data_IF_103545591515
#
_entry.id   IF_103545591515
#
_cell.length_a   1.000
_cell.length_b   1.000
_cell.length_c   1.000
_cell.angle_alpha   90.00
_cell.angle_beta   90.00
_cell.angle_gamma   90.00
#
_symmetry.space_group_name_H-M   'P 1'
#
loop_
_entity.id
_entity.type
_entity.pdbx_description
1 polymer ?
#
# COMPACT_ATOMS: atom_id res chain seq x y z
N UNK A 1 4.25 5.82 28.43
CA UNK A 1 2.83 5.01 27.22
C UNK A 1 1.99 6.19 27.60
N UNK A 2 1.58 6.39 28.81
CA UNK A 2 0.47 6.88 29.58
C UNK A 2 0.34 8.82 28.99
N UNK A 3 2.00 9.08 29.26
CA UNK A 3 2.15 10.30 29.39
C UNK A 3 1.94 11.10 28.15
N UNK A 4 1.92 10.64 26.33
CA UNK A 4 1.49 11.69 25.63
C UNK A 4 0.07 11.91 25.75
N UNK A 5 -0.43 11.16 26.33
CA UNK A 5 -2.30 11.24 25.94
C UNK A 5 -2.82 11.69 27.60
N UNK A 6 -2.19 11.94 28.34
CA UNK A 6 -2.67 12.13 29.63
C UNK A 6 -3.48 13.42 30.12
N UNK A 7 -2.96 14.58 29.41
CA UNK A 7 -3.06 15.51 29.53
C UNK A 7 -4.44 15.86 28.79
N UNK A 8 -4.68 15.20 27.29
CA UNK A 8 -5.87 15.37 26.33
C UNK A 8 -6.96 14.93 27.03
N UNK A 9 -6.33 13.47 27.61
CA UNK A 9 -7.63 12.97 28.70
C UNK A 9 -7.94 13.57 29.75
N UNK A 10 -7.09 14.12 30.31
CA UNK A 10 -7.33 15.12 31.65
C UNK A 10 -8.42 16.37 31.68
N UNK A 11 -8.14 16.90 30.64
CA UNK A 11 -8.99 17.89 30.03
C UNK A 11 -10.26 17.19 29.41
N UNK A 12 -10.37 16.61 28.62
CA UNK A 12 -11.55 15.85 27.87
C UNK A 12 -12.60 15.59 29.21
N UNK A 13 -11.85 14.61 29.81
CA UNK A 13 -12.89 14.51 31.01
C UNK A 13 -13.35 15.61 32.15
N UNK A 14 -12.46 16.43 32.62
CA UNK A 14 -13.01 17.93 33.10
C UNK A 14 -13.97 18.35 32.42
N UNK A 15 -13.91 18.49 30.94
CA UNK A 15 -15.20 19.08 30.26
C UNK A 15 -16.06 18.39 30.33
N UNK A 16 -16.63 17.54 30.39
CA UNK A 16 -17.44 16.47 30.88
C UNK A 16 -18.29 16.79 31.94
N UNK A 17 -17.16 16.74 33.06
CA UNK A 17 -17.50 16.54 34.22
C UNK A 17 -17.80 17.48 35.28
N UNK A 18 -16.93 18.97 34.97
CA UNK A 18 -17.00 19.87 35.63
C UNK A 18 -16.48 20.01 36.90
N UNK A 19 -15.19 19.01 36.51
CA UNK A 19 -14.40 18.61 38.07
C UNK A 19 -13.12 18.57 37.15
N UNK A 20 -11.82 18.96 38.22
CA UNK A 20 -10.77 19.07 38.13
C UNK A 20 -10.38 17.38 38.33
N UNK A 21 -9.51 17.16 37.13
CA UNK A 21 -9.13 15.85 36.76
C UNK A 21 -7.45 15.94 36.88
N UNK A 22 -7.09 14.79 37.62
CA UNK A 22 -5.66 14.55 37.42
C UNK A 22 -5.59 13.13 37.11
N UNK A 23 -4.28 13.08 36.23
CA UNK A 23 -3.60 11.82 35.84
C UNK A 23 -1.99 11.49 36.21
N UNK A 24 -1.70 10.46 36.46
CA UNK A 24 -0.65 10.31 36.84
C UNK A 24 -0.19 8.38 36.38
N UNK A 25 1.38 8.63 36.56
CA UNK A 25 1.99 7.47 36.45
C UNK A 25 2.04 6.65 37.68
N UNK A 26 2.61 5.58 37.22
CA UNK A 26 2.74 4.13 38.69
C UNK A 26 3.34 4.71 39.84
N UNK A 27 4.08 5.55 39.95
CA UNK A 27 4.84 6.24 41.01
C UNK A 27 4.54 7.64 41.27
N UNK A 28 3.29 8.46 41.28
CA UNK A 28 2.27 9.25 41.67
C UNK A 28 2.18 10.67 40.76
N UNK A 29 3.88 10.69 39.73
CA UNK A 29 3.80 11.70 38.80
C UNK A 29 3.07 11.96 38.12
N UNK A 30 2.49 13.53 38.38
CA UNK A 30 1.33 14.35 37.50
C UNK A 30 1.99 14.22 35.94
N UNK A 31 1.43 13.76 35.16
CA UNK A 31 1.73 13.66 33.69
C UNK A 31 0.55 13.92 33.29
N UNK A 32 -0.65 14.24 34.01
CA UNK A 32 -1.90 14.74 32.53
C UNK A 32 -2.98 15.70 33.54
N UNK A 33 -3.05 17.03 33.78
CA UNK A 33 -4.06 17.79 34.77
C UNK A 33 -4.39 18.66 33.88
N UNK A 34 -6.18 18.98 33.86
CA UNK A 34 -6.69 20.04 34.14
C UNK A 34 -7.02 21.73 34.19
N UNK A 35 -6.32 21.03 35.87
CA UNK A 35 -6.05 22.60 36.43
C UNK A 35 -5.00 23.01 35.86
N UNK A 36 -4.50 24.52 35.65
CA UNK A 36 -3.21 24.95 35.19
C UNK A 36 -2.06 25.28 36.26
N UNK A 37 -2.74 25.19 37.91
CA UNK A 37 -1.91 25.81 38.81
C UNK A 37 -1.15 24.26 39.39
N UNK A 38 -1.54 23.05 38.72
CA UNK A 38 -0.59 21.66 39.34
C UNK A 38 0.04 21.62 38.13
N UNK A 39 1.54 21.60 38.86
CA UNK A 39 2.87 21.50 38.33
C UNK A 39 3.03 20.08 37.95
N UNK A 40 3.00 20.00 36.56
CA UNK A 40 3.48 18.65 35.48
C UNK A 40 4.83 18.35 36.27
N UNK A 41 4.98 16.73 36.54
CA UNK A 41 6.06 16.21 37.32
C UNK A 41 6.10 16.47 38.65
N UNK A 42 4.84 16.82 39.39
CA UNK A 42 5.06 16.95 40.86
C UNK A 42 4.31 15.68 40.92
N UNK A 43 4.48 15.55 42.43
CA UNK A 43 4.55 14.02 43.04
C UNK A 43 3.01 14.23 43.39
N UNK A 44 1.78 13.29 43.30
CA UNK A 44 1.02 13.28 43.85
C UNK A 44 0.74 11.86 45.18
N UNK A 45 0.56 12.24 46.32
CA UNK A 45 1.13 10.82 47.44
C UNK A 45 -0.29 10.04 47.27
N UNK A 46 -1.17 10.21 47.14
CA UNK A 46 -2.54 9.44 47.33
C UNK A 46 -2.80 8.63 46.15
N UNK A 47 -2.24 9.29 44.85
CA UNK A 47 -2.06 8.85 43.42
C UNK A 47 -0.94 7.17 44.26
N UNK A 48 0.24 7.67 44.44
CA UNK A 48 1.00 6.70 44.19
C UNK A 48 0.43 5.79 45.34
N UNK A 49 0.22 5.93 46.38
CA UNK A 49 -0.27 4.98 47.43
C UNK A 49 -1.24 4.04 46.34
N UNK A 50 -2.28 4.77 45.76
CA UNK A 50 -3.78 4.16 45.05
C UNK A 50 -3.06 2.77 43.94
N UNK A 51 -1.99 3.73 43.31
CA UNK A 51 -0.81 2.56 42.30
C UNK A 51 -0.78 1.20 43.12
N UNK A 52 0.24 1.73 44.30
CA UNK A 52 0.94 0.59 45.34
C UNK A 52 0.11 -0.70 45.58
N UNK A 53 -1.20 0.44 45.82
CA UNK A 53 -2.26 -0.56 46.61
C UNK A 53 -3.13 -1.20 45.89
N UNK A 54 -3.37 -0.86 44.16
CA UNK A 54 -4.27 -1.16 43.46
C UNK A 54 -6.01 -1.06 44.14
N UNK A 55 -6.11 0.11 45.09
CA UNK A 55 -7.08 0.68 45.57
C UNK A 55 -7.40 1.93 45.15
N UNK A 56 -8.33 2.18 45.31
CA UNK A 56 -8.97 3.69 45.33
C UNK A 56 -9.04 4.61 46.36
N UNK A 57 -8.74 5.42 46.98
CA UNK A 57 -8.75 6.09 48.06
C UNK A 57 -10.24 7.58 47.89
N UNK A 58 -10.30 7.97 49.30
CA UNK A 58 -11.56 9.39 49.41
C UNK A 58 -10.57 9.86 49.94
N UNK A 59 -10.18 11.03 49.43
CA UNK A 59 -9.04 11.82 50.39
C UNK A 59 -9.76 13.14 50.69
N UNK A 60 -9.88 12.79 52.09
CA UNK A 60 -10.46 14.05 52.74
C UNK A 60 -9.71 15.36 53.01
N UNK A 61 -10.24 16.39 53.53
CA UNK A 61 -9.71 17.52 53.64
C UNK A 61 -8.44 17.07 54.58
N UNK A 62 -8.89 16.40 55.65
CA UNK A 62 -7.68 15.94 56.63
C UNK A 62 -6.67 14.97 55.97
N UNK A 63 -6.94 14.40 54.82
CA UNK A 63 -6.01 13.09 54.60
C UNK A 63 -5.06 13.73 53.52
N UNK A 64 -5.43 15.33 52.98
CA UNK A 64 -4.90 15.57 51.82
C UNK A 64 -3.88 17.03 52.58
N UNK A 65 -4.26 17.18 53.80
CA UNK A 65 -3.28 17.78 54.66
C UNK A 65 -1.95 17.04 54.99
N UNK A 66 -1.87 15.80 54.93
CA UNK A 66 -0.79 14.84 55.61
C UNK A 66 0.09 14.53 54.31
N UNK A 67 -1.02 14.31 53.25
CA UNK A 67 -0.33 13.68 51.59
C UNK A 67 0.07 14.61 50.87
N UNK A 68 1.18 14.92 50.09
CA UNK A 68 2.01 15.65 49.41
C UNK A 68 1.34 15.36 48.31
N UNK A 69 0.64 17.02 47.75
CA UNK A 69 0.53 17.34 46.66
C UNK A 69 -0.95 16.65 46.37
N UNK A 70 -1.95 16.21 47.50
CA UNK A 70 -3.16 15.64 47.35
C UNK A 70 -4.31 16.82 47.43
N UNK A 71 -4.99 16.85 46.98
CA UNK A 71 -6.42 18.03 47.51
C UNK A 71 -7.46 17.03 47.73
N UNK A 72 -8.58 17.47 48.21
CA UNK A 72 -9.92 16.36 48.56
C UNK A 72 -9.91 16.18 47.19
N UNK A 73 -11.23 15.02 47.62
CA UNK A 73 -11.58 14.30 46.14
C UNK A 73 -11.27 13.11 46.14
N UNK A 74 -11.35 11.80 45.22
CA UNK A 74 -11.27 10.48 44.99
C UNK A 74 -9.90 10.41 44.13
N UNK A 75 -9.28 9.51 44.22
CA UNK A 75 -8.28 8.34 43.38
C UNK A 75 -8.71 7.17 43.14
N UNK A 76 -8.30 6.85 42.11
CA UNK A 76 -8.43 5.02 41.47
C UNK A 76 -7.55 4.82 40.46
N UNK A 77 -6.99 4.14 40.58
CA UNK A 77 -5.82 3.48 39.91
C UNK A 77 -6.18 2.62 38.34
N UNK A 78 -6.03 3.14 37.13
CA UNK A 78 -6.46 2.37 36.41
C UNK A 78 -5.39 1.60 35.93
N UNK A 79 -6.04 0.25 34.82
CA UNK A 79 -6.02 -1.10 35.05
C UNK A 79 -5.46 -0.87 33.78
N UNK A 80 -3.83 -1.20 32.49
CA UNK A 80 -4.17 -1.81 31.50
C UNK A 80 -4.41 -3.21 31.08
N UNK A 81 -4.37 -3.06 29.60
CA UNK A 81 -4.97 -4.31 28.93
C UNK A 81 -4.80 -5.58 29.83
N UNK A 82 -3.39 -5.67 30.29
CA UNK A 82 -2.58 -6.70 31.27
C UNK A 82 -3.23 -7.02 32.62
N UNK A 83 -3.99 -6.49 33.04
CA UNK A 83 -4.81 -6.22 34.16
C UNK A 83 -3.69 -5.47 34.80
N UNK A 84 -2.46 -5.18 34.68
CA UNK A 84 -1.13 -4.24 35.44
C UNK A 84 -1.58 -2.98 36.15
N UNK A 85 -1.71 -2.10 36.97
CA UNK A 85 -2.16 -0.99 36.98
C UNK A 85 -0.48 0.16 36.45
N UNK A 86 -1.39 1.03 35.84
CA UNK A 86 -0.65 1.79 35.00
C UNK A 86 -0.83 3.30 35.20
N UNK A 87 -1.36 3.64 35.91
CA UNK A 87 -1.06 4.77 36.89
C UNK A 87 -2.79 5.14 37.42
N UNK A 88 -2.92 6.50 37.66
CA UNK A 88 -4.21 6.73 38.21
C UNK A 88 -4.74 7.95 37.71
N UNK A 89 -5.97 7.93 37.98
CA UNK A 89 -6.82 9.21 38.29
C UNK A 89 -7.71 9.85 39.14
N UNK A 90 -7.59 10.58 39.14
CA UNK A 90 -8.05 11.74 40.64
C UNK A 90 -9.08 12.46 40.38
N UNK A 91 -10.08 12.88 40.92
CA UNK A 91 -10.81 13.96 40.81
C UNK A 91 -10.87 14.70 41.69
N UNK A 92 -10.88 16.39 41.70
CA UNK A 92 -10.68 17.16 42.82
C UNK A 92 -11.84 17.74 42.46
N UNK A 93 -12.47 17.85 44.32
CA UNK A 93 -13.42 18.29 44.52
C UNK A 93 -13.83 17.49 46.11
N UNK A 94 -15.58 18.33 46.41
CA UNK A 94 -15.97 17.24 47.59
C UNK A 94 -16.01 16.10 47.47
N UNK A 95 -15.59 15.14 48.27
CA UNK A 95 -15.63 13.01 47.98
C UNK A 95 -17.15 13.35 47.72
N UNK A 96 -18.14 13.79 48.51
CA UNK A 96 -19.35 13.28 48.58
C UNK A 96 -19.71 13.22 46.87
N UNK A 97 -19.86 14.62 46.59
CA UNK A 97 -20.14 15.26 45.11
C UNK A 97 -19.56 14.35 44.02
N UNK A 98 -18.04 13.86 43.72
CA UNK A 98 -17.35 13.47 42.97
C UNK A 98 -17.31 11.85 42.85
N UNK A 99 -18.00 11.38 44.25
CA UNK A 99 -17.62 9.44 44.30
C UNK A 99 -18.46 9.12 43.30
N UNK A 100 -19.72 9.56 42.94
CA UNK A 100 -20.16 8.97 41.81
C UNK A 100 -20.18 9.17 40.07
N UNK A 101 -19.19 10.06 40.58
CA UNK A 101 -18.15 9.98 39.14
C UNK A 101 -16.94 9.41 38.83
N UNK A 102 -16.54 8.93 39.78
CA UNK A 102 -15.17 8.35 39.93
C UNK A 102 -14.74 6.89 39.04
N UNK A 103 -16.02 6.53 39.54
CA UNK A 103 -16.12 5.05 38.04
C UNK A 103 -16.34 5.25 37.26
N UNK A 104 -17.46 6.16 36.64
CA UNK A 104 -17.29 6.02 35.04
C UNK A 104 -16.15 6.70 34.74
N UNK A 105 -15.67 7.85 35.19
CA UNK A 105 -14.63 8.40 34.60
C UNK A 105 -13.12 7.51 35.02
N UNK A 106 -12.94 6.43 35.88
CA UNK A 106 -11.96 5.51 35.95
C UNK A 106 -12.05 4.79 34.25
N UNK A 107 -13.84 4.23 34.35
CA UNK A 107 -14.18 3.27 32.86
C UNK A 107 -13.82 4.05 31.94
N UNK A 108 -13.97 5.38 31.70
CA UNK A 108 -13.83 5.97 30.32
C UNK A 108 -11.94 6.41 30.03
N UNK A 109 -11.43 6.33 31.03
CA UNK A 109 -10.40 6.52 31.12
C UNK A 109 -9.31 5.28 30.60
N UNK A 110 -9.80 4.37 31.29
CA UNK A 110 -9.26 2.85 30.75
C UNK A 110 -9.65 2.60 29.34
N UNK A 111 -10.86 2.82 29.08
CA UNK A 111 -11.73 2.47 27.58
C UNK A 111 -10.66 3.20 26.44
N UNK A 112 -10.26 4.59 26.71
CA UNK A 112 -9.47 5.44 25.72
C UNK A 112 -8.46 4.95 25.75
N UNK A 113 -7.33 4.02 26.92
CA UNK A 113 -6.31 3.80 26.83
C UNK A 113 -6.09 2.70 26.00
N UNK A 114 -6.61 1.86 26.09
CA UNK A 114 -7.41 0.88 25.53
C UNK A 114 -7.08 0.87 23.61
N UNK A 115 -8.02 1.67 23.36
CA UNK A 115 -8.27 2.11 22.15
C UNK A 115 -6.97 2.86 21.53
N UNK A 116 -6.04 3.50 22.50
CA UNK A 116 -5.10 3.97 22.04
C UNK A 116 -4.18 2.90 21.63
N UNK A 117 -3.62 2.27 22.83
CA UNK A 117 -3.04 1.39 22.64
C UNK A 117 -3.11 -0.03 21.23
N UNK A 118 -4.07 -0.25 21.02
CA UNK A 118 -4.73 -1.01 20.27
C UNK A 118 -4.92 -0.53 18.62
N UNK A 119 -4.85 1.14 18.48
CA UNK A 119 -4.83 1.77 17.40
C UNK A 119 -2.82 1.64 17.32
N UNK A 120 -2.28 2.31 17.93
CA UNK A 120 -0.75 2.16 18.11
C UNK A 120 -0.52 0.75 17.59
N UNK A 121 -0.69 -0.37 18.24
CA UNK A 121 0.18 -1.79 17.63
C UNK A 121 -0.16 -2.06 16.29
N UNK A 122 -1.77 -1.71 15.92
CA UNK A 122 -1.83 -1.66 14.59
C UNK A 122 -1.02 -0.86 13.78
N UNK A 123 -0.83 0.23 14.00
CA UNK A 123 -0.10 1.16 13.22
C UNK A 123 1.33 0.79 12.87
N UNK A 124 1.98 -0.02 14.21
CA UNK A 124 3.27 -0.11 14.04
C UNK A 124 3.02 -1.73 13.13
N UNK A 125 2.01 -2.32 13.85
CA UNK A 125 2.24 -3.67 12.40
C UNK A 125 2.40 -3.66 11.52
N UNK A 126 0.97 -2.42 11.10
CA UNK A 126 1.50 -2.39 9.32
C UNK A 126 2.35 -1.27 8.67
N UNK A 127 3.22 -0.32 9.25
CA UNK A 127 4.09 0.14 9.10
C UNK A 127 5.85 -1.25 9.33
N UNK A 128 5.75 -1.75 10.22
CA UNK A 128 6.40 -2.95 10.48
C UNK A 128 6.38 -4.20 8.97
N UNK A 129 5.33 -4.16 8.75
CA UNK A 129 4.75 -4.56 7.14
C UNK A 129 5.06 -4.61 5.91
N UNK A 130 4.90 -2.94 5.72
CA UNK A 130 5.34 -2.13 4.80
C UNK A 130 7.03 -2.25 4.49
N UNK A 131 7.32 -1.65 5.48
CA UNK A 131 8.90 -2.06 6.04
C UNK A 131 9.54 -3.61 5.61
N UNK A 132 9.00 -4.60 5.89
CA UNK A 132 9.27 -5.93 5.05
C UNK A 132 9.02 -6.03 3.72
N UNK A 133 7.80 -5.67 3.09
CA UNK A 133 7.50 -5.73 1.82
C UNK A 133 8.76 -4.90 0.62
N UNK A 134 8.47 -3.75 1.65
CA UNK A 134 10.22 -2.91 1.22
C UNK A 134 11.02 -3.56 0.93
N UNK A 135 11.28 -4.03 1.68
CA UNK A 135 13.04 -4.54 1.76
C UNK A 135 12.93 -5.97 0.74
N UNK A 136 11.55 -7.01 0.60
CA UNK A 136 11.38 -7.85 0.03
C UNK A 136 11.56 -7.45 -1.86
N UNK A 137 11.21 -6.01 -1.64
CA UNK A 137 10.95 -5.65 -3.30
C UNK A 137 12.38 -5.41 -3.27
N UNK A 138 13.29 -4.86 -2.29
CA UNK A 138 14.52 -4.39 -3.14
C UNK A 138 15.62 -5.32 -3.12
N UNK A 139 15.49 -6.61 -2.09
CA UNK A 139 15.95 -7.82 -2.09
C UNK A 139 17.10 -7.67 -3.06
N UNK A 140 18.09 -7.75 -2.53
CA UNK A 140 19.85 -8.11 -3.64
C UNK A 140 20.41 -9.12 -2.23
N UNK A 141 20.37 -10.07 -3.33
CA UNK A 141 21.01 -11.51 -2.45
C UNK A 141 22.78 -11.60 -2.42
N UNK A 142 23.59 -10.31 -2.87
CA UNK A 142 24.96 -9.74 -2.35
C UNK A 142 25.15 -8.84 -0.89
N UNK A 143 23.61 -8.40 -0.86
CA UNK A 143 23.60 -7.42 0.01
C UNK A 143 22.79 -8.04 1.65
N UNK A 144 21.65 -8.39 1.02
CA UNK A 144 20.67 -8.80 1.92
C UNK A 144 20.73 -10.35 2.31
N UNK A 145 20.39 -10.75 3.64
CA UNK A 145 20.24 -12.07 3.96
C UNK A 145 18.94 -12.72 3.93
N UNK A 146 18.60 -13.67 2.95
CA UNK A 146 17.40 -13.91 2.43
C UNK A 146 16.73 -14.49 4.11
N UNK A 147 17.85 -15.34 4.75
CA UNK A 147 17.13 -16.09 5.69
C UNK A 147 16.15 -14.82 6.81
N UNK A 148 16.84 -14.50 6.91
CA UNK A 148 16.42 -13.03 8.05
C UNK A 148 15.29 -12.43 7.44
N UNK A 149 14.93 -11.90 6.22
CA UNK A 149 13.67 -11.14 5.64
C UNK A 149 12.70 -12.90 5.50
N UNK A 150 12.95 -14.29 5.42
CA UNK A 150 11.90 -14.93 5.61
C UNK A 150 11.51 -15.49 7.09
N UNK A 151 12.40 -15.17 8.29
CA UNK A 151 12.22 -15.48 9.61
C UNK A 151 11.06 -13.96 9.88
N UNK A 152 11.01 -13.07 9.56
CA UNK A 152 10.19 -11.94 9.57
C UNK A 152 9.02 -12.12 8.95
N UNK A 153 9.35 -12.31 7.86
CA UNK A 153 7.87 -12.69 6.87
C UNK A 153 7.12 -13.90 7.65
N UNK A 154 7.02 -14.94 8.25
CA UNK A 154 7.04 -15.80 8.94
C UNK A 154 6.04 -15.26 9.67
N UNK A 155 6.51 -14.09 10.78
CA UNK A 155 5.90 -13.60 11.65
C UNK A 155 4.00 -12.52 11.51
N UNK A 156 4.32 -12.20 10.02
CA UNK A 156 3.13 -12.31 9.28
C UNK A 156 2.27 -12.69 8.87
N UNK A 157 2.49 -13.91 8.62
CA UNK A 157 2.20 -15.49 8.18
C UNK A 157 2.41 -15.90 7.08
N UNK A 158 3.81 -15.60 6.22
CA UNK A 158 4.46 -15.86 5.74
C UNK A 158 4.19 -17.77 5.51
N UNK A 159 4.49 -18.58 4.91
CA UNK A 159 4.21 -19.88 4.97
C UNK A 159 5.56 -20.43 3.57
N UNK A 160 6.43 -21.07 4.26
CA UNK A 160 7.60 -21.07 3.18
C UNK A 160 7.42 -22.45 2.60
N UNK A 161 6.37 -23.55 2.93
CA UNK A 161 5.93 -24.33 1.98
C UNK A 161 4.70 -23.66 0.80
N UNK A 162 4.27 -22.40 1.09
CA UNK A 162 3.34 -22.41 0.10
C UNK A 162 4.06 -21.67 -1.20
N UNK A 163 3.68 -21.80 -2.31
CA UNK A 163 3.92 -21.26 -3.70
C UNK A 163 3.06 -19.72 -3.07
N UNK A 164 3.55 -18.44 -3.78
CA UNK A 164 3.29 -17.10 -3.92
C UNK A 164 3.03 -16.65 -5.33
N UNK A 165 2.36 -15.95 -5.43
CA UNK A 165 2.86 -14.52 -6.08
C UNK A 165 2.56 -12.90 -5.80
N UNK A 166 3.50 -12.70 -6.39
CA UNK A 166 3.01 -10.91 -6.23
C UNK A 166 1.95 -10.05 -7.28
N UNK A 167 1.36 -9.11 -6.62
CA UNK A 167 0.46 -8.21 -7.15
C UNK A 167 1.17 -6.54 -6.93
N UNK A 168 1.19 -6.07 -7.94
CA UNK A 168 1.62 -4.48 -7.75
C UNK A 168 0.13 -3.74 -8.47
N UNK A 169 -0.56 -3.10 -7.28
CA UNK A 169 -1.66 -2.46 -7.42
C UNK A 169 -1.39 -0.87 -7.60
N UNK A 170 -2.13 -0.30 -8.87
CA UNK A 170 -1.50 1.13 -8.64
C UNK A 170 -3.22 2.02 -9.21
N UNK A 171 -3.30 2.54 -8.31
CA UNK A 171 -4.09 3.21 -8.23
C UNK A 171 -4.36 4.97 -8.67
N UNK A 172 -5.07 5.49 -8.94
CA UNK A 172 -5.43 7.29 -9.81
C UNK A 172 -6.72 7.56 -8.89
N UNK A 173 -7.01 8.42 -7.83
CA UNK A 173 -7.95 9.45 -7.24
C UNK A 173 -8.18 10.21 -8.59
N UNK A 174 -9.68 10.46 -8.49
CA UNK A 174 -10.01 11.79 -9.18
C UNK A 174 -9.93 12.15 -8.37
N UNK A 175 -9.37 13.74 -8.90
CA UNK A 175 -8.80 15.19 -7.82
C UNK A 175 -10.47 15.61 -7.21
N UNK A 176 -11.57 15.29 -7.27
CA UNK A 176 -12.57 15.65 -6.39
C UNK A 176 -13.15 14.90 -5.44
N UNK A 177 -12.35 13.67 -4.63
CA UNK A 177 -12.35 12.83 -3.61
C UNK A 177 -11.64 13.63 -2.50
N UNK A 178 -11.98 14.80 -1.98
CA UNK A 178 -12.08 15.02 -0.59
C UNK A 178 -12.30 14.32 0.75
N UNK A 179 -11.65 12.95 0.39
CA UNK A 179 -11.75 12.29 1.77
C UNK A 179 -10.14 12.00 2.69
N UNK A 180 -10.13 13.36 3.37
CA UNK A 180 -9.11 13.40 4.27
C UNK A 180 -9.64 12.48 5.82
N UNK A 181 -9.28 11.12 5.68
CA UNK A 181 -9.62 10.89 7.05
C UNK A 181 -8.31 9.99 7.48
N UNK A 182 -7.49 10.25 8.56
CA UNK A 182 -6.53 9.81 8.89
C UNK A 182 -6.15 8.37 9.03
N UNK A 183 -7.18 7.12 8.73
CA UNK A 183 -6.65 6.13 9.62
C UNK A 183 -6.89 4.72 9.05
N UNK A 184 -8.04 4.86 7.36
CA UNK A 184 -8.41 3.52 6.89
C UNK A 184 -8.10 3.67 5.48
N UNK A 185 -7.26 3.30 4.79
CA UNK A 185 -6.82 3.08 3.37
C UNK A 185 -8.15 2.88 3.08
N UNK A 186 -8.96 3.05 1.99
CA UNK A 186 -9.73 2.00 1.61
C UNK A 186 -9.85 1.63 0.65
N UNK A 187 -8.63 1.28 -0.60
CA UNK A 187 -7.66 0.56 -1.29
C UNK A 187 -7.31 -0.44 -0.65
N UNK A 188 -6.86 -0.24 0.70
CA UNK A 188 -5.81 -1.30 1.21
C UNK A 188 -7.20 -2.18 1.94
N UNK A 189 -7.95 -1.84 2.13
CA UNK A 189 -9.22 -2.45 2.84
C UNK A 189 -10.18 -3.51 2.11
N UNK A 190 -10.14 -2.66 0.93
CA UNK A 190 -10.49 -3.50 -0.46
C UNK A 190 -9.84 -4.68 -0.70
N UNK A 191 -8.78 -4.24 -0.86
CA UNK A 191 -7.76 -5.58 -1.00
C UNK A 191 -7.60 -6.54 -0.14
N UNK A 192 -7.36 -6.54 0.97
CA UNK A 192 -7.51 -7.28 2.35
C UNK A 192 -8.78 -8.30 2.03
N UNK A 193 -10.05 -7.43 1.99
CA UNK A 193 -11.48 -7.92 1.68
C UNK A 193 -11.66 -9.13 0.43
N UNK A 194 -10.72 -8.67 -0.36
CA UNK A 194 -11.40 -9.16 -2.06
C UNK A 194 -10.26 -10.82 -2.06
N UNK A 195 -9.15 -10.29 -1.67
CA UNK A 195 -7.82 -11.35 -1.49
C UNK A 195 -6.56 -11.64 0.12
N UNK A 196 -7.57 -11.23 1.14
CA UNK A 196 -7.24 -11.39 2.16
C UNK A 196 -7.07 -12.42 2.56
N UNK A 197 -6.09 -13.47 3.33
CA UNK A 197 -6.06 -14.45 4.56
C UNK A 197 -5.42 -14.45 5.38
N UNK A 198 -5.05 -15.30 6.10
CA UNK A 198 -4.48 -15.78 6.91
C UNK A 198 -2.69 -15.83 6.41
N UNK A 199 -2.55 -15.94 5.60
CA UNK A 199 -1.13 -16.15 4.83
C UNK A 199 -0.74 -14.90 4.22
N UNK A 200 -1.98 -14.05 3.32
CA UNK A 200 -1.63 -12.66 2.31
C UNK A 200 -0.84 -11.66 3.21
N UNK A 201 0.15 -11.24 2.58
CA UNK A 201 0.84 -9.89 3.22
C UNK A 201 0.28 -8.92 2.00
N UNK A 202 -0.06 -7.27 2.62
CA UNK A 202 -0.71 -6.82 1.78
C UNK A 202 0.44 -5.37 2.39
N UNK A 203 0.26 -4.17 1.45
CA UNK A 203 1.00 -3.07 2.11
C UNK A 203 0.72 -2.39 1.37
N UNK A 204 0.75 -0.62 1.78
CA UNK A 204 0.82 0.09 0.84
C UNK A 204 2.09 1.00 0.67
N UNK A 205 2.73 1.11 -0.31
CA UNK A 205 4.36 1.31 -0.50
C UNK A 205 4.38 2.60 -0.57
N UNK A 206 3.49 3.43 -1.39
CA UNK A 206 2.94 5.34 -1.47
C UNK A 206 1.65 5.11 -1.35
N UNK A 207 1.52 6.54 -1.38
CA UNK A 207 -0.09 6.78 -1.79
C UNK A 207 -0.99 6.20 -2.66
N UNK A 208 0.19 5.74 -4.07
CA UNK A 208 -1.03 5.13 -5.36
C UNK A 208 -0.43 3.80 -5.36
N UNK A 209 0.24 3.28 -4.73
CA UNK A 209 1.08 2.20 -5.09
C UNK A 209 0.39 0.82 -4.04
N UNK A 210 0.59 0.08 -3.84
CA UNK A 210 -0.12 -1.49 -2.99
C UNK A 210 0.88 -2.30 -3.51
N UNK A 211 1.15 -3.55 -3.03
CA UNK A 211 1.87 -4.66 -3.08
C UNK A 211 1.26 -5.55 -2.14
N UNK A 212 0.84 -6.50 -2.83
CA UNK A 212 0.00 -7.86 -2.58
C UNK A 212 1.08 -9.13 -2.39
N UNK A 213 1.37 -9.89 -1.69
CA UNK A 213 1.92 -11.35 -1.70
C UNK A 213 0.66 -12.31 -1.47
N UNK A 214 0.39 -13.09 -2.67
CA UNK A 214 -0.98 -14.04 -2.58
C UNK A 214 -0.55 -15.37 -2.43
N UNK A 215 -0.65 -15.86 -1.74
CA UNK A 215 -0.76 -17.36 -1.39
C UNK A 215 -1.61 -18.11 -2.24
N UNK A 216 -1.05 -19.09 -2.99
CA UNK A 216 -1.49 -20.40 -4.29
C UNK A 216 -1.88 -21.39 -3.33
N UNK A 217 -3.34 -21.36 -3.07
CA UNK A 217 -4.07 -22.46 -2.50
C UNK A 217 -3.99 -23.60 -3.90
N UNK A 218 -2.83 -25.05 -4.24
CA UNK A 218 -2.74 -25.95 -4.58
C UNK A 218 -1.79 -25.94 -5.77
N UNK A 219 -1.34 -26.70 -6.77
CA UNK A 219 -0.81 -26.91 -7.89
C UNK A 219 -1.46 -26.07 -9.07
N UNK A 220 -1.40 -24.55 -9.05
CA UNK A 220 -1.98 -23.97 -10.00
C UNK A 220 -0.86 -23.95 -11.26
N UNK A 221 -1.19 -24.41 -12.19
CA UNK A 221 -0.82 -24.14 -13.25
C UNK A 221 -1.50 -23.49 -14.43
N UNK A 222 -1.82 -23.80 -15.32
CA UNK A 222 -3.15 -23.44 -15.96
C UNK A 222 -4.30 -22.78 -15.04
N UNK A 223 -4.76 -21.27 -15.41
CA UNK A 223 -5.77 -20.99 -14.67
C UNK A 223 -5.97 -19.87 -13.52
N UNK A 224 -4.30 -19.59 -13.09
CA UNK A 224 -3.89 -19.00 -11.86
C UNK A 224 -4.34 -17.52 -12.88
N UNK A 225 -3.77 -16.97 -13.62
CA UNK A 225 -4.04 -15.23 -14.04
C UNK A 225 -5.66 -15.32 -14.61
N UNK A 226 -6.37 -16.48 -15.03
CA UNK A 226 -7.71 -16.10 -15.33
C UNK A 226 -8.97 -16.16 -13.34
N UNK A 227 -8.65 -16.77 -12.55
CA UNK A 227 -8.79 -16.71 -11.33
C UNK A 227 -8.24 -15.36 -10.44
N UNK A 228 -7.13 -15.03 -10.87
CA UNK A 228 -6.78 -13.77 -10.20
C UNK A 228 -7.53 -12.67 -11.27
N UNK A 229 -8.05 -12.88 -12.20
CA UNK A 229 -8.59 -11.99 -13.09
C UNK A 229 -9.71 -11.15 -12.54
N UNK A 230 -10.38 -12.85 -12.41
CA UNK A 230 -12.30 -12.90 -11.65
C UNK A 230 -12.00 -11.86 -10.25
N UNK A 231 -11.12 -12.23 -9.61
CA UNK A 231 -11.04 -11.40 -8.40
C UNK A 231 -10.70 -9.94 -8.38
N UNK A 232 -9.52 -9.79 -9.45
CA UNK A 232 -9.43 -8.41 -9.58
C UNK A 232 -9.86 -7.76 -10.12
N UNK A 233 -11.07 -8.15 -10.86
CA UNK A 233 -12.45 -7.26 -11.62
C UNK A 233 -13.28 -7.18 -10.72
N UNK A 234 -13.79 -7.66 -9.23
CA UNK A 234 -14.52 -7.44 -8.16
C UNK A 234 -14.44 -6.36 -7.71
N UNK A 235 -12.34 -6.32 -7.79
CA UNK A 235 -11.94 -5.28 -6.94
C UNK A 235 -11.66 -3.74 -7.47
N UNK A 236 -11.50 -4.02 -8.54
CA UNK A 236 -11.60 -2.72 -9.57
C UNK A 236 -13.04 -1.72 -9.59
N UNK A 237 -14.30 -3.00 -10.02
CA UNK A 237 -15.54 -2.50 -9.74
C UNK A 237 -15.94 -1.45 -8.79
N UNK A 238 -15.42 -2.29 -7.55
CA UNK A 238 -15.95 -1.70 -6.08
C UNK A 238 -14.81 -0.36 -5.95
N UNK A 239 -13.84 -0.45 -6.49
CA UNK A 239 -12.65 1.07 -6.48
C UNK A 239 -13.31 1.92 -7.50
N UNK A 240 -13.85 1.58 -8.57
CA UNK A 240 -14.34 2.42 -9.75
C UNK A 240 -15.35 3.00 -9.33
N UNK A 241 -16.11 2.54 -8.35
CA UNK A 241 -17.72 3.10 -7.45
C UNK A 241 -17.28 4.20 -6.36
N UNK A 242 -15.98 4.02 -5.88
CA UNK A 242 -15.28 5.52 -5.17
C UNK A 242 -14.82 6.15 -5.79
N UNK A 243 -14.75 6.50 -7.19
CA UNK A 243 -14.11 7.58 -8.07
C UNK A 243 -12.19 7.03 -8.21
N UNK A 244 -12.17 5.97 -7.93
CA UNK A 244 -10.82 5.27 -8.15
C UNK A 244 -10.42 4.62 -9.02
N UNK A 245 -9.75 4.84 -9.79
CA UNK A 245 -9.21 4.20 -11.36
C UNK A 245 -8.34 3.11 -10.80
N UNK A 246 -7.99 1.97 -11.31
CA UNK A 246 -7.11 1.24 -10.86
C UNK A 246 -6.57 0.55 -11.58
N UNK A 247 -4.99 -0.12 -11.82
CA UNK A 247 -4.68 -0.95 -12.05
C UNK A 247 -3.69 -2.13 -11.89
N UNK A 248 -3.31 -3.22 -12.25
CA UNK A 248 -2.95 -4.32 -11.96
C UNK A 248 -1.69 -4.89 -12.45
N UNK A 249 -0.73 -5.46 -11.91
CA UNK A 249 0.36 -6.29 -12.50
C UNK A 249 0.78 -7.44 -11.91
N UNK A 250 0.78 -9.00 -12.63
CA UNK A 250 1.35 -9.48 -11.72
C UNK A 250 2.20 -10.71 -11.99
N UNK A 251 3.69 -11.03 -11.12
CA UNK A 251 4.42 -11.53 -11.17
C UNK A 251 4.21 -12.98 -11.73
N UNK A 252 5.42 -13.97 -11.44
CA UNK A 252 5.51 -15.18 -11.97
C UNK A 252 4.97 -15.76 -10.24
N UNK A 253 4.95 -17.07 -10.72
CA UNK A 253 4.68 -17.35 -9.06
C UNK A 253 6.56 -18.01 -8.41
N UNK A 254 6.29 -18.27 -7.66
CA UNK A 254 7.42 -17.56 -6.86
C UNK A 254 7.37 -18.62 -5.10
N UNK A 255 8.53 -19.67 -5.12
CA UNK A 255 8.76 -20.45 -3.88
C UNK A 255 9.89 -20.10 -3.52
N UNK A 256 9.90 -19.47 -2.27
CA UNK A 256 10.62 -18.48 -1.19
C UNK A 256 10.87 -17.04 -1.23
N UNK A 257 11.89 -16.59 -0.20
CA UNK A 257 12.06 -15.01 -0.14
C UNK A 257 12.46 -14.58 -2.09
N UNK A 258 13.40 -14.79 -2.12
CA UNK A 258 13.99 -14.72 -3.21
C UNK A 258 13.38 -14.55 -4.85
N UNK A 259 12.47 -15.50 -4.74
CA UNK A 259 11.60 -15.99 -5.97
C UNK A 259 10.59 -14.74 -5.82
N UNK A 260 9.94 -15.11 -4.40
CA UNK A 260 9.05 -13.54 -4.05
C UNK A 260 9.46 -12.19 -4.74
N UNK A 261 10.74 -11.87 -4.63
CA UNK A 261 11.18 -10.73 -4.53
C UNK A 261 11.18 -10.72 -6.18
N UNK A 262 11.84 -11.47 -7.07
CA UNK A 262 11.60 -11.85 -8.18
C UNK A 262 9.94 -11.35 -8.85
N UNK A 263 9.29 -12.23 -8.27
CA UNK A 263 8.16 -11.74 -8.81
C UNK A 263 7.41 -10.42 -8.43
N UNK A 264 7.40 -9.80 -7.31
CA UNK A 264 7.59 -8.63 -6.99
C UNK A 264 7.71 -7.62 -8.25
N UNK A 265 9.16 -7.67 -8.67
CA UNK A 265 9.51 -6.70 -9.71
C UNK A 265 9.06 -7.42 -11.14
N UNK A 266 8.62 -8.09 -11.33
CA UNK A 266 8.20 -8.26 -12.62
C UNK A 266 6.36 -7.55 -12.61
N UNK A 267 5.96 -8.28 -11.27
CA UNK A 267 4.24 -7.24 -11.36
C UNK A 267 4.34 -5.95 -11.29
N UNK A 268 5.82 -5.18 -10.74
CA UNK A 268 5.94 -3.73 -11.19
C UNK A 268 5.82 -3.29 -12.81
N UNK A 269 7.05 -4.20 -13.09
CA UNK A 269 7.44 -4.56 -14.50
C UNK A 269 6.38 -4.16 -15.10
N UNK A 270 5.29 -5.38 -15.53
CA UNK A 270 4.66 -5.75 -16.25
C UNK A 270 3.07 -4.53 -16.61
N UNK A 271 3.02 -4.14 -14.83
CA UNK A 271 2.44 -3.11 -14.81
C UNK A 271 2.89 -1.68 -15.61
N UNK A 272 4.40 -1.47 -15.39
CA UNK A 272 4.76 -0.36 -16.22
C UNK A 272 4.04 -0.42 -17.72
N UNK A 273 5.05 -2.00 -18.04
CA UNK A 273 5.19 -2.17 -19.57
C UNK A 273 3.38 -1.60 -20.18
N UNK A 274 2.27 -2.89 -19.71
CA UNK A 274 1.36 -2.86 -20.02
C UNK A 274 0.12 -1.82 -20.00
N UNK A 275 0.43 -0.75 -19.22
CA UNK A 275 0.05 0.43 -19.20
C UNK A 275 0.66 1.54 -20.56
N UNK A 276 1.82 1.04 -20.88
CA UNK A 276 2.16 1.64 -22.34
C UNK A 276 1.63 1.04 -23.95
N UNK A 277 1.56 -0.03 -23.39
CA UNK A 277 1.20 -0.92 -24.96
C UNK A 277 0.00 -1.39 -24.79
N UNK A 278 -0.69 -1.36 -24.21
CA UNK A 278 -2.25 -2.02 -23.96
C UNK A 278 -2.72 -0.75 -22.34
N UNK A 279 -2.92 0.09 -22.83
CA UNK A 279 -3.56 1.17 -21.48
C UNK A 279 -4.66 1.13 -21.43
N UNK A 280 -5.95 0.10 -21.79
CA UNK A 280 -7.25 0.26 -22.02
C UNK A 280 -7.69 -1.04 -21.13
N UNK A 281 -6.37 -2.39 -21.04
CA UNK A 281 -6.64 -3.35 -20.03
C UNK A 281 -6.83 -3.55 -18.87
N UNK A 282 -5.90 -2.76 -18.01
CA UNK A 282 -6.06 -2.57 -16.44
C UNK A 282 -5.68 -4.06 -15.80
N UNK A 283 -4.97 -5.04 -16.37
CA UNK A 283 -4.41 -6.01 -16.06
C UNK A 283 -3.63 -7.06 -16.47
N UNK A 284 -2.28 -6.81 -16.06
CA UNK A 284 -1.30 -7.43 -16.76
C UNK A 284 -0.44 -8.53 -16.01
N UNK A 285 -0.70 -9.30 -16.51
CA UNK A 285 0.22 -10.66 -16.24
C UNK A 285 1.56 -10.53 -16.89
N UNK A 286 2.76 -10.56 -16.10
CA UNK A 286 4.16 -10.60 -16.62
C UNK A 286 4.53 -11.79 -17.77
N UNK A 287 3.67 -12.65 -17.75
CA UNK A 287 3.83 -13.73 -18.86
C UNK A 287 3.42 -13.22 -20.25
N UNK A 288 2.48 -12.32 -20.49
CA UNK A 288 2.11 -11.96 -21.82
C UNK A 288 2.96 -10.64 -22.12
N UNK A 289 4.19 -10.50 -21.32
CA UNK A 289 4.82 -9.28 -21.22
C UNK A 289 6.41 -9.83 -21.58
N UNK A 290 6.36 -10.77 -21.96
CA UNK A 290 7.82 -11.48 -21.85
C UNK A 290 8.83 -10.66 -22.60
N UNK A 291 8.62 -10.45 -23.93
CA UNK A 291 9.26 -10.13 -25.27
C UNK A 291 9.34 -8.61 -24.39
N UNK A 292 8.43 -8.00 -24.22
CA UNK A 292 8.28 -6.37 -23.69
C UNK A 292 9.30 -6.47 -22.63
N UNK A 293 9.76 -7.22 -21.88
CA UNK A 293 10.22 -6.99 -20.66
C UNK A 293 11.66 -7.15 -21.43
N UNK A 294 12.20 -8.40 -22.01
CA UNK A 294 13.38 -7.90 -22.70
C UNK A 294 13.93 -6.91 -23.43
N UNK A 295 13.13 -6.63 -24.14
CA UNK A 295 13.11 -4.98 -24.99
C UNK A 295 13.26 -3.30 -23.93
N UNK A 296 12.38 -3.77 -22.89
CA UNK A 296 12.67 -2.53 -21.89
C UNK A 296 13.68 -2.81 -20.97
N UNK A 297 14.44 -2.93 -21.05
CA UNK A 297 15.94 -3.81 -20.35
C UNK A 297 17.34 -3.37 -21.42
N UNK A 298 16.77 -3.37 -23.09
CA UNK A 298 17.82 -3.10 -23.70
C UNK A 298 18.18 -1.00 -23.99
N UNK A 299 19.24 -1.75 -24.31
CA UNK A 299 20.07 -0.14 -23.95
C UNK A 299 18.92 1.38 -25.45
N UNK A 300 18.55 2.03 -24.62
CA UNK A 300 17.51 3.03 -25.23
C UNK A 300 17.77 3.30 -26.87
N UNK A 301 19.42 3.54 -26.61
CA UNK A 301 19.68 4.14 -28.27
C UNK A 301 19.87 3.45 -29.17
N UNK A 302 19.49 2.14 -29.06
CA UNK A 302 19.19 0.76 -29.58
C UNK A 302 17.47 0.47 -30.05
N UNK A 303 16.80 0.60 -29.01
CA UNK A 303 15.03 0.97 -29.22
C UNK A 303 14.73 1.83 -29.32
N UNK A 304 14.93 3.05 -29.69
CA UNK A 304 15.28 4.00 -30.07
C UNK A 304 15.40 3.86 -31.85
N UNK A 305 16.45 3.90 -31.92
CA UNK A 305 17.00 4.03 -33.65
C UNK A 305 16.39 2.70 -34.25
N UNK A 306 16.06 1.55 -33.72
CA UNK A 306 15.34 0.39 -34.65
C UNK A 306 13.78 1.07 -34.81
N UNK A 307 12.80 1.73 -33.96
CA UNK A 307 12.09 1.82 -34.05
C UNK A 307 11.72 3.50 -34.73
N UNK A 308 12.66 3.98 -34.84
CA UNK A 308 12.51 5.42 -36.04
C UNK A 308 13.27 4.68 -37.06
N UNK A 309 13.92 3.75 -37.89
CA UNK A 309 14.09 3.86 -38.77
C UNK A 309 13.00 2.42 -39.32
N UNK A 310 12.60 1.23 -38.72
CA UNK A 310 11.52 0.71 -39.09
C UNK A 310 10.18 1.45 -38.92
N UNK A 311 9.90 2.59 -38.59
CA UNK A 311 8.47 3.21 -38.53
C UNK A 311 8.49 4.61 -39.29
N UNK A 312 9.81 4.66 -39.92
CA UNK A 312 9.72 6.27 -40.61
C UNK A 312 8.73 5.97 -41.67
N UNK A 313 8.22 4.72 -42.83
CA UNK A 313 7.83 4.78 -43.38
C UNK A 313 6.32 5.58 -43.35
N UNK A 314 5.81 5.80 -42.18
CA UNK A 314 4.41 6.04 -41.58
C UNK A 314 4.70 7.25 -41.10
N UNK A 315 6.18 8.33 -41.43
CA UNK A 315 5.71 9.69 -40.67
C UNK A 315 5.47 10.15 -41.62
N UNK A 316 4.53 11.54 -41.06
CA UNK A 316 4.37 12.91 -41.75
C UNK A 316 2.57 11.87 -42.31
N UNK A 317 2.44 10.42 -42.57
CA UNK A 317 0.57 10.49 -42.59
C UNK A 317 -0.38 10.69 -42.08
N UNK A 318 -1.13 11.16 -42.20
CA UNK A 318 -2.58 11.30 -41.58
C UNK A 318 -3.03 10.21 -40.64
N UNK A 319 -3.16 9.01 -41.46
CA UNK A 319 -3.39 7.56 -41.02
C UNK A 319 -2.64 6.51 -40.28
N UNK A 320 -1.26 7.18 -39.75
CA UNK A 320 -0.33 6.47 -38.94
C UNK A 320 -0.35 5.59 -37.76
N UNK A 321 -2.02 5.99 -37.38
CA UNK A 321 -2.55 5.74 -36.23
C UNK A 321 -2.96 4.26 -36.52
N UNK A 322 -3.80 4.44 -37.05
CA UNK A 322 -4.72 3.74 -37.51
C UNK A 322 -4.72 2.53 -38.72
N UNK A 323 -3.11 2.93 -39.36
CA UNK A 323 -2.62 1.87 -39.97
C UNK A 323 -1.23 0.81 -38.76
N UNK A 324 -1.13 1.56 -37.59
CA UNK A 324 -0.41 1.01 -36.66
C UNK A 324 -1.48 0.26 -36.06
N UNK A 325 -2.49 0.43 -35.34
CA UNK A 325 -3.43 -0.24 -34.91
C UNK A 325 -3.81 -1.44 -35.70
N UNK A 326 -4.00 -1.17 -36.74
CA UNK A 326 -4.16 -2.24 -38.01
C UNK A 326 -3.23 -3.18 -37.43
N UNK A 327 -1.61 -3.26 -37.95
CA UNK A 327 -0.97 -4.10 -37.91
C UNK A 327 -0.88 -4.79 -36.47
N UNK A 328 -0.94 -4.37 -35.50
CA UNK A 328 -0.98 -4.50 -34.11
C UNK A 328 -2.27 -5.74 -33.89
N UNK A 329 -3.00 -5.35 -34.26
CA UNK A 329 -4.42 -6.12 -34.26
C UNK A 329 -4.35 -7.82 -35.34
N UNK A 330 -3.07 -7.45 -35.89
CA UNK A 330 -3.22 -8.54 -37.29
C UNK A 330 -2.31 -9.46 -36.49
N UNK A 331 -1.32 -8.90 -36.06
CA UNK A 331 -0.37 -9.99 -35.53
C UNK A 331 -0.89 -10.66 -33.81
N UNK A 332 -1.82 -9.58 -33.73
CA UNK A 332 -2.04 -10.29 -32.28
C UNK A 332 -3.40 -11.31 -32.37
N UNK A 333 -3.93 -11.27 -33.92
CA UNK A 333 -5.07 -11.69 -34.21
C UNK A 333 -4.59 -13.21 -35.01
N UNK A 334 -2.99 -13.53 -35.04
CA UNK A 334 -3.07 -14.75 -35.15
C UNK A 334 -2.33 -14.61 -37.13
N UNK A 335 -2.72 -13.26 -37.80
CA UNK A 335 -2.97 -13.09 -38.97
C UNK A 335 -4.41 -13.48 -39.41
N UNK A 336 -5.45 -13.45 -38.82
CA UNK A 336 -6.94 -13.69 -38.81
C UNK A 336 -7.75 -11.97 -38.97
N UNK A 337 -7.93 -11.97 -40.76
CA UNK A 337 -8.69 -10.75 -40.72
C UNK A 337 -9.81 -10.76 -39.83
N UNK A 338 -10.82 -11.95 -39.56
CA UNK A 338 -11.96 -11.74 -38.68
C UNK A 338 -11.83 -11.50 -37.58
N UNK A 339 -10.79 -11.85 -36.82
CA UNK A 339 -10.17 -11.47 -35.45
C UNK A 339 -9.90 -10.27 -35.24
N UNK A 340 -9.27 -9.82 -36.51
CA UNK A 340 -8.32 -8.44 -36.52
C UNK A 340 -9.46 -7.43 -36.56
N UNK A 341 -10.75 -7.77 -37.33
CA UNK A 341 -11.94 -6.69 -37.83
C UNK A 341 -12.39 -6.55 -36.31
N UNK A 342 -12.29 -7.62 -35.65
CA UNK A 342 -13.57 -7.76 -34.12
C UNK A 342 -12.79 -6.99 -33.31
N UNK A 343 -11.55 -7.35 -33.33
CA UNK A 343 -10.73 -6.52 -32.13
C UNK A 343 -10.79 -4.32 -32.56
N UNK A 344 -10.70 -4.68 -34.08
CA UNK A 344 -10.57 -3.09 -34.17
C UNK A 344 -12.50 -2.57 -34.46
N UNK A 345 -13.05 -3.40 -34.09
CA UNK A 345 -14.26 -2.78 -34.59
C UNK A 345 -14.76 -2.19 -35.64
N UNK A 346 -13.85 -3.09 -36.76
CA UNK A 346 -14.10 -2.66 -38.49
C UNK A 346 -14.56 -3.48 -38.77
N UNK A 347 -15.10 -3.19 -40.85
CA UNK A 347 -15.75 -4.64 -41.28
C UNK A 347 -14.72 -4.84 -42.21
N UNK A 348 -14.74 -6.06 -42.26
CA UNK A 348 -13.32 -7.25 -43.07
C UNK A 348 -12.88 -6.13 -44.18
N UNK A 349 -13.10 -5.43 -45.28
CA UNK A 349 -12.82 -5.02 -46.35
C UNK A 349 -12.09 -3.54 -45.83
N UNK A 350 -12.34 -2.96 -45.01
CA UNK A 350 -11.25 -2.11 -44.49
C UNK A 350 -10.50 -2.42 -43.72
N UNK A 351 -10.01 -3.69 -42.73
CA UNK A 351 -8.89 -4.08 -42.14
C UNK A 351 -7.85 -4.61 -43.58
N UNK A 352 -8.81 -5.87 -44.99
CA UNK A 352 -7.99 -6.00 -45.76
C UNK A 352 -7.57 -4.90 -46.26
N UNK A 353 -7.82 -3.29 -46.56
CA UNK A 353 -7.88 -2.45 -47.57
C UNK A 353 -6.16 -1.62 -46.60
N UNK A 354 -6.41 -1.39 -45.47
CA UNK A 354 -5.40 -1.26 -44.39
C UNK A 354 -3.73 -2.05 -45.02
N UNK A 355 -4.20 -3.78 -44.83
CA UNK A 355 -3.15 -4.21 -44.98
C UNK A 355 -2.51 -4.35 -46.34
N UNK A 356 -3.45 -3.95 -47.57
CA UNK A 356 -2.49 -3.93 -48.78
C UNK A 356 -1.99 -2.55 -48.73
N UNK A 357 -2.25 -1.27 -47.98
CA UNK A 357 -1.63 -0.18 -47.69
C UNK A 357 -0.44 -0.15 -46.74
N UNK A 358 -0.05 -1.10 -45.94
CA UNK A 358 0.86 -1.26 -44.99
C UNK A 358 1.99 -2.47 -46.06
N UNK A 359 1.32 -3.32 -46.65
CA UNK A 359 2.10 -3.79 -48.06
C UNK A 359 2.70 -3.16 -48.78
N UNK A 360 2.32 -1.94 -48.87
CA UNK A 360 2.47 -1.28 -50.30
C UNK A 360 3.88 -0.31 -49.59
N UNK A 361 3.85 0.16 -48.49
CA UNK A 361 4.18 1.14 -47.54
C UNK A 361 5.66 0.90 -47.22
N UNK A 362 5.63 -0.20 -46.52
CA UNK A 362 6.83 -1.11 -45.92
C UNK A 362 7.23 -1.83 -47.37
N UNK A 363 6.54 -2.09 -48.30
CA UNK A 363 6.86 -3.43 -49.21
C UNK A 363 7.91 -4.74 -48.30
N UNK A 364 6.10 -5.23 -47.68
CA UNK A 364 6.56 -6.14 -47.26
C UNK A 364 5.08 -7.65 -47.60
N UNK A 365 5.39 -8.60 -47.44
CA UNK A 365 4.56 -9.53 -47.31
C UNK A 365 3.47 -9.44 -45.30
N UNK A 366 2.36 -8.75 -45.64
CA UNK A 366 1.82 -9.13 -44.45
C UNK A 366 1.53 -10.56 -43.69
N UNK A 367 1.76 -11.73 -44.85
CA UNK A 367 1.47 -13.09 -44.17
C UNK A 367 2.92 -13.69 -44.03
N UNK A 368 4.00 -12.84 -44.01
CA UNK A 368 5.59 -13.44 -44.00
C UNK A 368 5.42 -12.74 -42.02
N UNK A 369 5.86 -13.84 -41.45
CA UNK A 369 5.72 -13.84 -39.82
C UNK A 369 7.07 -12.96 -39.69
N UNK A 370 7.53 -12.74 -40.20
CA UNK A 370 9.54 -12.36 -39.71
C UNK A 370 9.17 -10.92 -40.13
N UNK A 371 8.89 -10.41 -41.41
CA UNK A 371 8.71 -8.97 -41.15
C UNK A 371 7.58 -8.94 -40.72
N UNK A 372 6.39 -8.56 -40.35
CA UNK A 372 5.43 -8.58 -39.31
C UNK A 372 5.87 -8.00 -38.16
N UNK A 373 6.59 -9.08 -37.69
CA UNK A 373 7.32 -9.41 -36.47
C UNK A 373 8.18 -8.11 -36.04
N UNK A 374 8.93 -7.93 -36.76
CA UNK A 374 9.92 -6.61 -36.60
C UNK A 374 9.45 -5.18 -36.80
N UNK A 375 8.13 -5.24 -37.49
CA UNK A 375 6.84 -3.95 -37.45
C UNK A 375 6.49 -3.65 -36.57
N UNK A 376 5.73 -5.27 -35.44
CA UNK A 376 5.30 -5.15 -34.52
C UNK A 376 6.10 -4.64 -33.70
N UNK A 377 7.00 -5.18 -33.25
CA UNK A 377 8.08 -5.15 -32.21
C UNK A 377 8.76 -3.72 -32.44
N UNK A 378 8.56 -3.00 -33.22
CA UNK A 378 9.02 -1.69 -33.59
C UNK A 378 8.03 -0.49 -32.97
N UNK A 379 6.93 -0.69 -33.49
CA UNK A 379 5.31 -0.37 -32.56
C UNK A 379 5.57 -0.50 -31.33
N UNK A 380 5.82 -1.43 -30.83
CA UNK A 380 6.19 -1.74 -28.98
C UNK A 380 7.39 -0.91 -28.52
N UNK A 381 8.37 -1.12 -29.18
CA UNK A 381 9.29 -0.37 -28.81
C UNK A 381 8.89 1.50 -29.15
N UNK A 382 8.57 1.52 -29.15
CA UNK A 382 7.94 3.12 -29.88
C UNK A 382 7.07 3.37 -28.65
N UNK A 383 6.41 2.53 -28.08
CA UNK A 383 5.18 2.84 -27.18
C UNK A 383 6.39 2.33 -25.83
N UNK A 384 6.83 1.73 -25.88
CA UNK A 384 7.60 1.63 -24.58
C UNK A 384 8.74 2.73 -24.29
N UNK A 385 9.42 3.36 -25.45
CA UNK A 385 10.03 4.78 -25.72
C UNK A 385 9.58 6.06 -25.01
N UNK A 386 8.16 5.91 -25.29
CA UNK A 386 7.38 7.34 -24.84
C UNK A 386 6.72 7.93 -23.42
N UNK A 387 7.85 9.02 -23.39
CA UNK A 387 7.60 9.05 -21.70
C UNK A 387 9.19 8.84 -21.05
N UNK A 388 9.60 7.70 -21.37
CA UNK A 388 10.87 8.05 -20.90
C UNK A 388 11.97 8.93 -20.93
N UNK A 389 12.40 9.51 -20.06
CA UNK A 389 13.42 10.48 -19.54
C UNK A 389 14.74 10.62 -20.73
N UNK A 390 15.25 11.47 -21.72
CA UNK A 390 16.59 10.87 -22.03
C UNK A 390 17.47 11.83 -21.16
N UNK A 391 18.24 10.58 -21.09
CA UNK A 391 19.69 10.37 -20.11
C UNK A 391 20.53 11.01 -21.13
N UNK A 392 20.71 12.09 -20.99
CA UNK A 392 22.07 12.53 -22.13
C UNK A 392 22.97 12.28 -21.47
N UNK A 393 23.82 12.01 -22.60
CA UNK A 393 25.04 10.83 -22.09
C UNK A 393 25.92 12.61 -22.01
N UNK A 394 25.80 12.95 -21.07
CA UNK A 394 27.34 14.33 -20.87
C UNK A 394 28.81 13.25 -21.56
N UNK A 395 29.18 13.40 -22.87
CA UNK A 395 30.65 13.41 -23.25
C UNK A 395 31.43 13.52 -22.08
N UNK A 396 31.84 12.64 -21.38
CA UNK A 396 33.26 12.43 -20.90
C UNK A 396 34.50 13.82 -21.73
N UNK A 397 34.66 14.73 -21.76
CA UNK A 397 36.00 15.46 -22.08
C UNK A 397 36.94 14.79 -21.58
N UNK A 398 38.03 13.95 -22.30
CA UNK A 398 38.89 14.20 -21.27
C UNK A 398 39.78 15.48 -20.42
N UNK A 399 39.83 15.83 -20.09
CA UNK A 399 41.00 17.21 -19.92
C UNK A 399 42.16 16.59 -19.71
N UNK A 400 42.97 17.41 -20.79
CA UNK A 400 43.78 17.41 -20.86
C UNK A 400 45.05 18.66 -20.14
N UNK A 401 45.54 18.07 -19.33
CA UNK A 401 46.32 18.89 -18.63
C UNK A 401 47.40 18.19 -17.49
#
# INVERSE_FOLDING_TARGET
>A
MLEPIAQELAKSISEVIGYDVLITDVKGVIIGCSDPDRGFGTLNESSRIAAETGRGSVDTEELSQRLRGTRPGVTYPMVGPDGRVIGTVAITGDPEKVTPFALVVKRQAELYLRERIMQREVMERERNLQALVSDVFLLNSKVSDPELLLNRAEHFGYDRSSEYVALSVETVRSRDSNGGGVYRDPVLARLRDAMGGPRSLMAAMKMDLYVVFLPLSGKLGAGLSERIGEIWNGVRKSLSSMGIESAVGIGSGAMGIEELARSCREARLALRIGRKVAPGVRFYPIKDYRVEELLFFSPRSLTESMSERELSPLEGRGDTEELRDTLTAWCESGFNVAEASRSLHLHRSTVNYRLEKLASIFHVDVRDFREMSQLYWAISLDKLNRGRPRKTLEEGSPRSS
#
